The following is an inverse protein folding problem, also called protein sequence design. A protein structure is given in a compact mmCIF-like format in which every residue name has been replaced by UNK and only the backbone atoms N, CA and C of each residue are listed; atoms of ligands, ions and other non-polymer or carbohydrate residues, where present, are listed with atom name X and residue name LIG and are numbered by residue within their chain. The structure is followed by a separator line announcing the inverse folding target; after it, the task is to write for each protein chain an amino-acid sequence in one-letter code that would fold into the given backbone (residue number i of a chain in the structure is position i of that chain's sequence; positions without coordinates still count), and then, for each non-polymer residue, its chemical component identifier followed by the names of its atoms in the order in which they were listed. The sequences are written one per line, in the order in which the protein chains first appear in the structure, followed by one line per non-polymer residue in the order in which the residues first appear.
data_IF_490627292675
#
_entry.id   IF_490627292675
#
_cell.length_a   1.000
_cell.length_b   1.000
_cell.length_c   1.000
_cell.angle_alpha   90.00
_cell.angle_beta   90.00
_cell.angle_gamma   90.00
#
_symmetry.space_group_name_H-M   'P 1'
#
loop_
_entity.id
_entity.type
_entity.pdbx_description
1 polymer ?
#
# COMPACT_ATOMS: atom_id res chain seq x y z
N UNK A 1 37.56 63.58 -35.81
CA UNK A 1 36.48 62.96 -34.41
C UNK A 1 36.22 61.59 -35.27
N UNK A 2 36.50 60.87 -34.40
CA UNK A 2 36.20 59.54 -35.28
C UNK A 2 35.33 59.07 -33.62
N UNK A 3 33.95 58.72 -33.58
CA UNK A 3 33.29 58.09 -32.56
C UNK A 3 33.03 56.47 -32.85
N UNK A 4 34.05 55.75 -31.76
CA UNK A 4 34.01 54.08 -31.35
C UNK A 4 32.39 54.06 -30.50
N UNK A 5 31.17 53.51 -30.68
CA UNK A 5 30.56 53.55 -29.50
C UNK A 5 30.29 52.14 -29.54
N UNK A 6 30.55 52.07 -27.87
CA UNK A 6 31.05 50.96 -27.46
C UNK A 6 29.45 50.34 -27.27
N UNK A 7 29.34 48.99 -27.44
CA UNK A 7 28.38 48.17 -27.15
C UNK A 7 28.44 47.76 -26.60
N UNK A 8 27.38 48.14 -25.18
CA UNK A 8 26.99 47.49 -24.11
C UNK A 8 26.74 46.04 -24.09
N UNK A 9 27.37 44.59 -24.36
CA UNK A 9 26.38 43.57 -24.65
C UNK A 9 26.11 43.53 -22.57
N UNK A 10 24.95 43.51 -22.20
CA UNK A 10 24.12 42.87 -20.54
C UNK A 10 23.72 42.12 -21.31
N UNK A 11 24.39 40.89 -20.00
CA UNK A 11 24.44 39.62 -19.73
C UNK A 11 22.46 38.82 -19.41
N UNK A 12 22.74 38.19 -20.34
CA UNK A 12 20.65 38.43 -20.00
C UNK A 12 21.02 36.75 -18.93
N UNK A 13 20.42 37.18 -17.75
CA UNK A 13 20.39 35.95 -16.84
C UNK A 13 19.18 35.12 -16.92
N UNK A 14 18.97 33.97 -17.52
CA UNK A 14 18.12 33.40 -17.64
C UNK A 14 17.54 33.18 -16.22
N UNK A 15 17.06 33.60 -15.41
CA UNK A 15 16.14 32.92 -14.35
C UNK A 15 15.52 31.42 -14.72
N UNK A 16 16.15 30.17 -14.02
CA UNK A 16 15.73 28.90 -14.11
C UNK A 16 14.47 29.26 -12.97
N UNK A 17 13.03 28.83 -13.76
CA UNK A 17 11.93 29.00 -12.99
C UNK A 17 11.93 27.21 -11.60
N UNK A 18 12.52 27.37 -10.87
CA UNK A 18 12.19 26.20 -10.11
C UNK A 18 10.73 26.13 -9.81
N UNK A 19 9.97 25.21 -9.99
CA UNK A 19 9.12 24.65 -9.88
C UNK A 19 8.52 24.39 -8.66
N UNK A 20 7.81 25.08 -8.62
CA UNK A 20 7.62 24.45 -6.60
C UNK A 20 6.91 22.90 -6.51
N UNK A 21 7.09 21.86 -5.66
CA UNK A 21 6.14 20.96 -5.57
C UNK A 21 4.98 20.94 -5.41
N UNK A 22 3.87 20.35 -5.83
CA UNK A 22 2.38 20.80 -5.84
C UNK A 22 2.15 20.38 -4.66
N UNK A 23 1.64 20.74 -4.27
CA UNK A 23 0.17 20.99 -2.47
C UNK A 23 -0.50 19.73 -2.79
N UNK A 24 -0.51 19.30 -1.71
CA UNK A 24 -1.09 17.91 -1.33
C UNK A 24 -2.56 18.45 -0.80
N UNK A 25 -3.85 17.58 -1.16
CA UNK A 25 -4.15 16.36 -2.61
C UNK A 25 -4.03 17.00 -3.80
N UNK A 26 -3.76 16.59 -4.61
CA UNK A 26 -3.86 16.88 -6.02
C UNK A 26 -4.43 15.86 -7.07
N UNK A 27 -5.36 16.74 -7.86
CA UNK A 27 -5.54 15.59 -9.26
C UNK A 27 -4.46 15.31 -10.41
N UNK A 28 -4.28 14.36 -10.61
CA UNK A 28 -3.64 14.21 -11.79
C UNK A 28 -4.56 13.13 -12.32
N UNK A 29 -3.85 12.59 -13.76
CA UNK A 29 -4.20 11.44 -14.61
C UNK A 29 -2.99 10.51 -15.31
N UNK A 30 -3.61 9.01 -15.60
CA UNK A 30 -3.31 7.90 -15.51
C UNK A 30 -2.34 8.31 -17.28
N UNK A 31 -1.39 7.78 -17.43
CA UNK A 31 -0.73 7.72 -18.70
C UNK A 31 -0.33 6.79 -19.53
N UNK A 32 -0.92 5.79 -18.85
CA UNK A 32 -0.43 4.60 -19.71
C UNK A 32 -1.96 3.17 -19.60
N UNK A 33 -1.64 2.66 -20.19
CA UNK A 33 -2.62 1.52 -20.08
C UNK A 33 -2.74 0.41 -19.28
N UNK A 34 -3.62 -0.45 -17.95
CA UNK A 34 -3.70 -1.41 -17.57
C UNK A 34 -2.29 -1.06 -16.41
N UNK A 35 -2.26 0.44 -15.63
CA UNK A 35 -1.35 0.33 -15.07
C UNK A 35 -1.61 -0.20 -13.63
N UNK A 36 -0.47 -1.20 -13.00
CA UNK A 36 -1.45 -1.82 -11.48
C UNK A 36 -1.04 -0.25 -10.51
N UNK A 37 -2.20 -1.01 -9.36
CA UNK A 37 -2.03 -0.01 -8.37
C UNK A 37 -1.89 -0.97 -7.09
N UNK A 38 -1.23 -0.79 -6.00
CA UNK A 38 -0.78 -1.80 -4.77
C UNK A 38 -1.48 -1.34 -4.02
N UNK A 39 -1.18 -2.44 -2.46
CA UNK A 39 -1.87 -1.94 -1.24
C UNK A 39 -0.74 -1.38 -0.16
N UNK A 40 0.58 -0.61 -0.96
CA UNK A 40 1.29 -0.20 -0.51
C UNK A 40 2.72 0.47 -1.18
N UNK A 41 3.39 1.09 -0.68
CA UNK A 41 4.32 1.56 -1.97
C UNK A 41 6.13 0.52 -2.03
N UNK A 42 5.70 0.37 -3.26
CA UNK A 42 6.60 -1.10 -3.53
C UNK A 42 6.27 -2.59 -4.52
N UNK A 43 7.05 -2.53 -4.97
CA UNK A 43 6.87 -4.67 -6.05
C UNK A 43 6.46 -5.48 -5.26
N UNK A 44 6.87 -5.24 -3.39
CA UNK A 44 6.77 -6.48 -2.63
C UNK A 44 5.18 -6.55 -2.60
N UNK A 45 4.28 -5.42 -2.37
CA UNK A 45 3.33 -5.35 -2.31
C UNK A 45 2.18 -5.69 -3.40
N UNK A 46 1.73 -6.49 -2.95
CA UNK A 46 0.34 -6.92 -3.79
C UNK A 46 -0.68 -5.50 -4.74
N UNK A 47 -0.77 -6.23 -6.39
CA UNK A 47 -1.19 -5.26 -6.73
C UNK A 47 -2.64 -5.84 -6.53
N UNK A 48 -3.76 -4.52 -6.43
CA UNK A 48 -5.42 -4.04 -5.88
C UNK A 48 -6.11 -4.54 -6.98
N UNK A 49 -5.64 -3.48 -8.33
CA UNK A 49 -6.60 -2.80 -9.26
C UNK A 49 -5.86 -2.98 -10.27
N UNK A 50 -5.99 -2.44 -11.59
CA UNK A 50 -5.67 -1.62 -12.40
C UNK A 50 -6.06 -0.37 -13.14
N UNK A 51 -5.47 0.85 -13.68
CA UNK A 51 -6.03 1.75 -14.00
C UNK A 51 -5.25 2.00 -15.16
N UNK A 52 -6.38 2.88 -16.38
CA UNK A 52 -6.48 2.60 -17.82
C UNK A 52 -5.66 4.14 -18.12
N UNK A 53 -5.08 4.70 -19.06
CA UNK A 53 -4.89 5.94 -19.90
C UNK A 53 -6.05 6.72 -19.50
N UNK A 54 -5.72 8.26 -18.80
CA UNK A 54 -6.62 9.42 -18.75
C UNK A 54 -7.64 8.87 -17.37
N UNK A 55 -7.63 7.54 -16.67
CA UNK A 55 -7.99 7.73 -15.58
C UNK A 55 -7.66 8.58 -14.21
N UNK A 56 -8.53 9.28 -13.61
CA UNK A 56 -8.45 11.02 -12.88
C UNK A 56 -7.92 10.05 -11.05
N UNK A 57 -6.82 10.70 -10.48
CA UNK A 57 -6.39 10.02 -9.23
C UNK A 57 -6.39 11.25 -8.51
N UNK A 58 -6.61 11.39 -7.64
CA UNK A 58 -6.32 12.37 -6.42
C UNK A 58 -5.18 11.43 -5.31
N UNK A 59 -3.94 12.69 -5.84
CA UNK A 59 -3.13 12.12 -4.71
C UNK A 59 -2.93 13.19 -3.65
N UNK A 60 -2.38 12.08 -2.39
CA UNK A 60 -2.19 12.74 -1.51
C UNK A 60 -0.92 12.87 -0.60
N UNK A 61 0.53 11.78 -1.54
CA UNK A 61 1.27 12.33 -0.66
C UNK A 61 2.47 11.23 -1.80
N UNK A 62 4.12 11.98 -2.03
CA UNK A 62 4.81 10.98 -2.64
C UNK A 62 5.90 10.32 -2.08
N UNK A 63 6.13 9.11 -1.75
CA UNK A 63 6.33 7.94 -1.22
C UNK A 63 7.56 7.77 -1.85
N UNK A 64 8.72 7.31 -1.03
CA UNK A 64 10.10 6.92 -1.41
C UNK A 64 10.03 5.72 -2.84
N UNK A 65 11.06 5.85 -3.59
CA UNK A 65 10.97 5.05 -4.52
C UNK A 65 10.01 5.26 -5.94
N UNK A 66 9.63 6.65 -5.39
CA UNK A 66 8.80 6.94 -6.36
C UNK A 66 7.19 6.80 -6.62
N UNK A 67 5.94 6.31 -5.29
CA UNK A 67 5.51 5.69 -5.68
C UNK A 67 4.53 6.70 -4.77
N UNK A 68 3.21 7.17 -5.68
CA UNK A 68 2.47 7.88 -5.58
C UNK A 68 1.13 7.62 -4.24
N UNK A 69 1.28 7.73 -2.99
CA UNK A 69 -0.58 7.26 -2.75
C UNK A 69 -1.52 8.40 -3.00
N UNK A 70 -2.19 7.42 -3.33
CA UNK A 70 -3.99 8.08 -4.01
C UNK A 70 -4.78 7.31 -2.85
N UNK A 71 -5.75 8.47 -3.13
CA UNK A 71 -7.29 7.90 -3.01
C UNK A 71 -7.83 6.51 -3.23
N UNK A 72 -8.51 5.62 -2.32
CA UNK A 72 -8.95 4.32 -3.18
C UNK A 72 -9.56 4.42 -4.78
N UNK A 73 -9.11 4.02 -5.59
CA UNK A 73 -10.68 4.57 -6.57
C UNK A 73 -11.68 3.78 -6.66
N UNK A 74 -12.63 3.93 -7.06
CA UNK A 74 -14.08 3.55 -7.29
C UNK A 74 -13.68 1.82 -7.32
N UNK A 75 -14.93 1.22 -6.23
CA UNK A 75 -14.76 -0.53 -6.26
C UNK A 75 -13.64 -1.26 -5.41
N UNK A 76 -12.45 0.13 -4.96
CA UNK A 76 -11.82 -0.13 -3.53
C UNK A 76 -12.36 -0.68 -2.77
N UNK A 77 -12.05 -2.18 -2.03
CA UNK A 77 -12.59 -2.25 -0.66
C UNK A 77 -11.36 -3.14 0.49
N UNK A 78 -12.16 -2.88 1.36
CA UNK A 78 -10.89 -3.87 2.33
C UNK A 78 -11.81 -5.02 2.99
N UNK A 79 -11.23 -6.23 3.47
CA UNK A 79 -11.44 -7.10 4.09
C UNK A 79 -11.83 -7.05 6.01
N UNK A 80 -12.92 -7.50 6.75
CA UNK A 80 -12.77 -7.57 8.16
C UNK A 80 -13.72 -8.69 8.37
N UNK A 81 -13.08 -9.38 9.65
CA UNK A 81 -13.59 -10.70 9.64
C UNK A 81 -14.97 -10.39 10.38
N UNK A 82 -15.95 -10.94 10.42
CA UNK A 82 -17.24 -11.32 10.46
C UNK A 82 -17.23 -11.39 11.84
N UNK A 83 -16.62 -11.98 13.04
CA UNK A 83 -16.60 -11.89 15.00
C UNK A 83 -16.36 -10.15 15.05
N UNK A 84 -15.97 -9.42 14.51
CA UNK A 84 -15.81 -8.18 14.63
C UNK A 84 -16.77 -7.00 13.83
N UNK A 85 -18.12 -7.58 13.52
CA UNK A 85 -18.74 -6.75 13.23
C UNK A 85 -20.02 -7.23 13.11
N UNK A 86 -21.18 -6.44 13.81
CA UNK A 86 -22.35 -6.41 13.95
C UNK A 86 -23.62 -5.66 12.83
N UNK A 87 -23.77 -6.53 11.62
CA UNK A 87 -24.62 -5.52 10.71
C UNK A 87 -25.79 -5.40 11.32
N UNK A 88 -26.21 -4.12 10.57
CA UNK A 88 -27.07 -3.27 11.10
C UNK A 88 -28.25 -3.03 9.65
N UNK A 89 -29.28 -2.52 9.43
CA UNK A 89 -29.62 -1.94 8.21
C UNK A 89 -29.14 -1.94 6.89
N UNK A 90 -29.46 -0.92 5.78
CA UNK A 90 -28.55 -0.82 4.86
C UNK A 90 -27.47 -0.75 4.15
N UNK A 91 -26.94 -1.79 4.87
CA UNK A 91 -25.68 -2.18 3.99
C UNK A 91 -24.67 -1.46 5.40
N UNK A 92 -24.86 -1.23 6.63
CA UNK A 92 -24.15 -0.95 7.52
C UNK A 92 -23.79 -1.83 8.61
N UNK A 93 -22.54 -1.96 9.07
CA UNK A 93 -22.19 -2.19 10.26
C UNK A 93 -21.42 -1.93 11.41
N UNK A 94 -21.72 -1.99 12.85
CA UNK A 94 -21.07 -1.44 14.08
C UNK A 94 -19.99 -2.48 13.88
N UNK A 95 -18.68 -1.79 14.13
CA UNK A 95 -17.49 -2.87 14.56
C UNK A 95 -17.43 -2.53 15.88
N UNK A 96 -17.52 -3.92 16.63
CA UNK A 96 -17.18 -3.89 17.91
C UNK A 96 -16.59 -4.76 18.81
N UNK A 97 -15.00 -4.72 18.24
CA UNK A 97 -13.76 -5.06 18.50
C UNK A 97 -12.92 -3.78 18.78
N UNK A 98 -11.89 -3.68 19.37
CA UNK A 98 -11.31 -2.47 19.43
C UNK A 98 -10.00 -2.66 18.41
N UNK A 99 -9.30 -1.56 17.64
CA UNK A 99 -8.33 -1.65 16.80
C UNK A 99 -8.96 -3.06 15.96
N UNK A 100 -9.46 -3.35 15.36
CA UNK A 100 -9.95 -4.34 14.26
C UNK A 100 -9.06 -3.95 12.76
N UNK A 101 -8.33 -5.40 12.28
CA UNK A 101 -7.68 -5.06 11.14
C UNK A 101 -8.88 -4.66 10.15
N UNK A 102 -8.64 -3.67 9.30
CA UNK A 102 -9.24 -3.79 8.17
C UNK A 102 -7.86 -3.91 7.11
N UNK A 103 -8.55 -5.06 6.33
CA UNK A 103 -7.39 -5.87 5.73
C UNK A 103 -7.48 -5.20 4.23
N UNK A 104 -6.39 -4.93 3.67
CA UNK A 104 -6.69 -4.00 1.75
C UNK A 104 -7.06 -4.96 0.91
N UNK A 105 -8.01 -4.86 0.10
CA UNK A 105 -8.59 -5.93 -0.60
C UNK A 105 -8.11 -5.79 -2.29
N UNK A 106 -8.06 -6.62 -3.04
CA UNK A 106 -7.60 -6.74 -4.11
C UNK A 106 -9.01 -7.48 -4.92
N UNK A 107 -9.13 -6.83 -6.32
CA UNK A 107 -10.15 -7.03 -7.55
C UNK A 107 -8.95 -8.24 -8.02
N UNK A 108 -7.43 -8.31 -7.97
CA UNK A 108 -6.89 -9.12 -8.68
C UNK A 108 -6.15 -10.87 -8.21
N UNK A 109 -6.54 -10.52 -7.29
CA UNK A 109 -6.42 -12.03 -5.95
C UNK A 109 -6.82 -11.73 -4.76
N UNK A 110 -7.17 -12.76 -4.14
CA UNK A 110 -7.17 -13.05 -2.65
C UNK A 110 -6.27 -12.45 -1.49
N UNK A 111 -5.37 -12.10 -1.97
CA UNK A 111 -4.48 -11.48 -1.06
C UNK A 111 -4.65 -10.91 -0.19
N UNK A 112 -4.25 -10.21 1.09
CA UNK A 112 -5.06 -9.52 2.28
C UNK A 112 -4.32 -9.36 3.39
N UNK A 113 -2.93 -9.52 3.65
CA UNK A 113 -2.29 -9.77 4.17
C UNK A 113 -1.49 -8.02 4.77
N UNK A 114 -2.02 -6.70 4.15
CA UNK A 114 -1.59 -5.72 4.34
C UNK A 114 -2.63 -4.85 4.97
N UNK A 115 -2.61 -4.01 6.14
CA UNK A 115 -3.43 -4.06 7.00
C UNK A 115 -2.76 -2.53 7.33
N UNK A 116 -3.39 -1.19 7.25
CA UNK A 116 -3.10 0.12 6.70
C UNK A 116 -3.84 0.95 8.03
N UNK A 117 -5.34 0.45 8.13
CA UNK A 117 -6.07 1.19 8.89
C UNK A 117 -7.02 0.23 9.76
N UNK A 118 -7.03 0.20 11.13
CA UNK A 118 -7.52 -0.31 12.24
C UNK A 118 -9.05 0.67 12.59
N UNK A 119 -9.63 -0.20 12.53
CA UNK A 119 -11.17 0.56 13.08
C UNK A 119 -11.32 0.17 14.71
N UNK A 120 -12.18 1.27 15.24
CA UNK A 120 -12.32 1.25 16.55
C UNK A 120 -13.69 0.66 16.97
N UNK A 121 -13.66 -0.16 18.41
CA UNK A 121 -15.16 -0.49 18.48
C UNK A 121 -16.04 1.26 18.80
N UNK A 122 -17.31 0.42 17.98
CA UNK A 122 -18.46 1.66 17.63
C UNK A 122 -18.43 2.30 16.50
N UNK A 123 -17.25 2.03 15.68
CA UNK A 123 -17.15 2.89 14.33
C UNK A 123 -18.08 2.10 13.16
N UNK A 124 -18.68 3.11 12.23
CA UNK A 124 -19.75 2.49 11.46
C UNK A 124 -18.68 2.17 10.27
N UNK A 125 -19.41 0.80 9.47
CA UNK A 125 -18.68 0.90 7.75
C UNK A 125 -19.53 0.79 7.25
N UNK A 126 -19.52 0.79 5.71
CA UNK A 126 -20.16 0.60 4.52
C UNK A 126 -19.85 -0.77 4.29
N UNK A 127 -20.71 -1.91 4.23
CA UNK A 127 -20.81 -3.59 3.96
C UNK A 127 -21.08 -3.73 2.83
N UNK A 128 -20.25 -3.79 1.63
CA UNK A 128 -20.23 -4.27 0.23
C UNK A 128 -20.68 -5.47 -0.17
N UNK A 129 -20.35 -6.80 0.75
CA UNK A 129 -20.29 -8.00 0.65
C UNK A 129 -20.22 -8.72 1.65
N UNK A 130 -21.02 -9.85 2.04
CA UNK A 130 -20.19 -10.98 2.61
C UNK A 130 -20.34 -12.22 1.85
N UNK A 131 -18.60 -12.64 2.40
CA UNK A 131 -17.98 -13.90 1.76
C UNK A 131 -17.26 -14.89 2.65
N UNK A 132 -18.33 -15.88 2.53
CA UNK A 132 -17.98 -17.20 3.52
C UNK A 132 -16.76 -17.90 3.08
N UNK A 133 -15.31 -18.14 3.84
CA UNK A 133 -14.23 -18.64 3.27
C UNK A 133 -14.06 -19.84 4.11
N UNK A 134 -14.21 -20.70 3.51
CA UNK A 134 -13.77 -22.50 3.83
C UNK A 134 -12.42 -22.39 4.40
N UNK A 135 -11.74 -23.04 5.36
CA UNK A 135 -10.48 -23.43 5.82
C UNK A 135 -9.85 -22.13 6.03
N UNK A 136 -10.64 -20.81 6.84
CA UNK A 136 -9.33 -19.97 7.85
C UNK A 136 -10.11 -20.40 9.22
N UNK A 137 -8.81 -20.32 9.66
CA UNK A 137 -9.55 -20.77 11.28
C UNK A 137 -9.73 -19.46 12.51
N UNK A 138 -9.40 -18.27 12.01
CA UNK A 138 -9.47 -17.43 12.39
C UNK A 138 -11.06 -16.97 12.27
N UNK A 139 -11.73 -17.33 11.33
CA UNK A 139 -13.62 -16.46 10.98
C UNK A 139 -14.07 -17.22 9.85
N UNK A 140 -14.77 -18.03 9.80
CA UNK A 140 -15.21 -18.59 8.78
C UNK A 140 -16.13 -17.54 8.05
N UNK A 141 -16.74 -16.65 7.90
CA UNK A 141 -16.90 -15.21 7.72
C UNK A 141 -16.31 -13.89 7.47
N UNK A 142 -15.94 -13.47 6.17
CA UNK A 142 -15.71 -12.30 6.28
C UNK A 142 -16.31 -11.22 5.65
N UNK A 143 -16.62 -9.99 5.92
CA UNK A 143 -17.00 -9.19 4.51
C UNK A 143 -16.14 -8.12 4.35
N UNK A 144 -16.63 -7.83 3.05
CA UNK A 144 -16.20 -6.94 2.18
C UNK A 144 -16.49 -5.77 2.69
N UNK A 145 -15.81 -4.30 3.10
CA UNK A 145 -16.45 -3.15 3.38
C UNK A 145 -15.58 -1.99 2.49
N UNK A 146 -16.70 -0.49 2.15
CA UNK A 146 -15.79 0.00 1.79
C UNK A 146 -14.07 0.35 2.07
N UNK A 147 -13.40 1.42 1.84
CA UNK A 147 -11.98 1.43 2.05
C UNK A 147 -12.36 2.86 3.00
N UNK A 148 -11.81 2.22 4.56
CA UNK A 148 -11.94 2.94 5.50
C UNK A 148 -11.37 4.57 5.25
N UNK A 149 -11.54 5.43 5.66
CA UNK A 149 -10.74 6.97 6.25
C UNK A 149 -9.21 6.74 6.25
N UNK A 150 -8.53 7.23 6.05
CA UNK A 150 -7.21 7.21 5.90
C UNK A 150 -6.53 5.90 5.08
N UNK A 151 -6.83 5.11 4.03
CA UNK A 151 -6.36 4.05 3.63
C UNK A 151 -6.16 4.36 2.21
N UNK A 152 -5.25 3.23 1.41
CA UNK A 152 -4.64 4.42 0.01
C UNK A 152 -4.16 3.37 -0.51
N UNK A 153 -4.26 4.09 -2.12
CA UNK A 153 -3.57 2.14 -2.76
C UNK A 153 -2.14 3.37 -3.52
N UNK A 154 -1.21 2.38 -4.25
CA UNK A 154 -0.10 3.17 -4.59
C UNK A 154 0.10 2.74 -6.27
N UNK A 155 0.66 3.64 -6.60
CA UNK A 155 0.64 4.08 -8.26
C UNK A 155 1.86 4.32 -8.33
N UNK A 156 2.57 3.60 -9.37
CA UNK A 156 4.23 4.30 -9.65
C UNK A 156 4.09 5.63 -10.48
N UNK A 157 4.86 6.38 -9.90
CA UNK A 157 4.56 8.39 -10.04
C UNK A 157 5.27 8.49 -11.66
N UNK A 158 5.80 7.52 -12.05
CA UNK A 158 6.03 7.74 -13.77
C UNK A 158 5.24 7.72 -14.56
N UNK A 159 3.82 7.18 -13.96
CA UNK A 159 2.41 7.04 -14.78
C UNK A 159 1.51 7.84 -14.75
N UNK A 160 1.84 8.89 -13.82
CA UNK A 160 1.38 9.90 -13.37
C UNK A 160 1.26 11.34 -13.36
N UNK A 161 0.21 11.97 -14.76
CA UNK A 161 0.57 13.21 -14.87
C UNK A 161 -0.49 14.31 -14.31
N UNK A 162 -0.41 15.20 -13.49
CA UNK A 162 -0.74 16.30 -12.99
C UNK A 162 -1.12 17.27 -14.58
N UNK A 163 -1.08 16.84 -15.75
CA UNK A 163 -1.58 17.81 -16.48
C UNK A 163 -2.94 16.94 -17.32
N UNK A 164 -4.23 17.72 -17.57
CA UNK A 164 -4.95 16.91 -18.20
C UNK A 164 -4.67 16.22 -19.45
N UNK A 165 -4.62 15.05 -20.30
CA UNK A 165 -4.40 14.68 -21.68
C UNK A 165 -5.46 15.50 -22.50
N UNK A 166 -6.66 16.34 -22.03
CA UNK A 166 -7.42 16.58 -23.13
C UNK A 166 -7.18 18.27 -23.06
N UNK A 167 -5.54 18.86 -22.60
CA UNK A 167 -5.90 20.26 -21.87
C UNK A 167 -4.95 21.09 -23.29
N UNK A 168 -5.27 20.36 -24.30
CA UNK A 168 -4.77 21.05 -25.88
C UNK A 168 -3.83 21.08 -25.63
N UNK A 169 -2.76 21.03 -24.69
CA UNK A 169 -1.10 21.82 -24.62
C UNK A 169 0.21 20.73 -24.78
N UNK A 170 -0.25 19.49 -25.10
CA UNK A 170 1.02 18.63 -25.31
C UNK A 170 1.20 18.45 -27.16
N UNK A 171 2.60 19.59 -26.98
CA UNK A 171 2.92 19.20 -28.32
C UNK A 171 4.14 17.62 -27.61
N UNK A 172 3.93 16.81 -28.57
CA UNK A 172 5.03 15.30 -28.03
C UNK A 172 6.01 15.98 -27.54
N UNK A 173 6.33 15.24 -26.13
CA UNK A 173 7.65 14.96 -25.85
C UNK A 173 7.55 13.45 -25.21
N UNK A 174 8.84 12.67 -25.82
CA UNK A 174 8.89 11.41 -25.15
C UNK A 174 9.39 11.71 -23.80
N UNK A 175 8.71 10.88 -22.65
CA UNK A 175 8.57 10.03 -21.39
C UNK A 175 10.12 10.30 -20.87
N UNK A 176 10.17 11.36 -20.30
CA UNK A 176 11.31 11.51 -18.91
C UNK A 176 10.58 12.44 -17.71
N UNK A 177 10.23 11.72 -16.52
CA UNK A 177 9.44 12.01 -15.69
C UNK A 177 10.95 13.08 -15.11
N UNK A 178 10.44 14.14 -14.89
CA UNK A 178 11.66 15.16 -13.74
C UNK A 178 11.71 15.78 -12.29
N UNK A 179 11.29 14.80 -11.70
CA UNK A 179 11.36 15.17 -9.81
C UNK A 179 12.23 14.26 -9.53
N UNK A 180 13.25 14.50 -10.05
CA UNK A 180 14.49 13.87 -8.51
C UNK A 180 15.86 14.42 -8.88
N UNK A 181 16.43 14.92 -8.13
CA UNK A 181 17.41 15.70 -7.87
C UNK A 181 18.41 14.60 -7.91
N UNK A 182 19.23 14.39 -8.94
CA UNK A 182 20.27 13.58 -8.92
C UNK A 182 21.46 14.42 -9.05
N UNK A 183 22.30 13.80 -7.17
CA UNK A 183 23.49 14.53 -6.68
C UNK A 183 24.71 13.99 -7.70
N UNK A 184 25.76 14.42 -8.10
CA UNK A 184 26.50 13.75 -8.75
C UNK A 184 28.09 13.20 -7.98
N UNK A 185 28.02 12.32 -8.44
CA UNK A 185 29.79 11.59 -8.83
C UNK A 185 30.04 11.17 -7.62
N UNK A 186 30.39 9.60 -7.57
CA UNK A 186 32.24 9.15 -7.32
C UNK A 186 32.24 7.87 -7.99
N UNK A 187 33.43 7.40 -8.14
CA UNK A 187 33.33 6.52 -9.90
C UNK A 187 33.60 5.17 -9.30
N UNK A 188 33.63 4.47 -10.87
CA UNK A 188 33.58 3.21 -11.40
C UNK A 188 35.26 2.52 -10.37
N UNK A 189 35.12 1.38 -9.98
CA UNK A 189 35.68 0.32 -9.75
C UNK A 189 35.71 -1.08 -10.12
N UNK A 190 36.68 -1.51 -10.78
CA UNK A 190 36.78 -2.43 -11.67
C UNK A 190 36.03 -3.95 -10.98
N UNK A 191 35.07 -4.56 -11.42
CA UNK A 191 35.03 -6.13 -10.99
C UNK A 191 36.20 -7.40 -11.69
N UNK A 192 37.52 -7.33 -10.62
CA UNK A 192 37.98 -8.44 -11.24
C UNK A 192 37.59 -9.55 -10.56
N UNK A 193 37.21 -10.67 -11.37
CA UNK A 193 36.73 -12.26 -11.26
C UNK A 193 37.80 -12.62 -10.27
N UNK A 194 37.68 -13.41 -9.04
CA UNK A 194 37.78 -14.51 -7.96
C UNK A 194 37.22 -15.49 -8.15
N UNK A 195 37.84 -16.87 -9.15
CA UNK A 195 37.12 -17.90 -8.59
C UNK A 195 38.10 -18.69 -7.11
N UNK A 196 37.43 -18.64 -6.98
CA UNK A 196 38.08 -20.14 -5.54
C UNK A 196 37.04 -21.15 -5.30
N UNK A 197 37.53 -22.23 -5.45
CA UNK A 197 36.80 -23.66 -5.36
C UNK A 197 36.99 -23.87 -3.47
N UNK A 198 35.65 -24.38 -2.78
CA UNK A 198 35.81 -25.49 -1.85
C UNK A 198 36.93 -25.23 -0.38
N UNK A 199 36.55 -25.42 0.46
CA UNK A 199 37.06 -26.17 2.00
C UNK A 199 35.85 -26.23 2.59
N UNK A 200 35.54 -27.79 3.30
CA UNK A 200 34.43 -27.67 3.96
C UNK A 200 34.83 -27.28 5.86
N UNK A 201 34.74 -26.70 6.45
CA UNK A 201 34.88 -26.70 8.08
C UNK A 201 33.38 -27.11 8.71
N UNK A 202 33.01 -28.07 9.75
CA UNK A 202 32.03 -28.72 10.33
C UNK A 202 32.37 -27.37 11.37
N UNK A 203 31.31 -26.73 12.11
CA UNK A 203 30.78 -26.29 13.59
C UNK A 203 29.40 -26.84 13.36
N UNK A 204 29.06 -27.43 14.57
CA UNK A 204 27.69 -27.67 15.08
C UNK A 204 26.99 -26.73 15.93
N UNK A 205 26.33 -26.16 15.70
CA UNK A 205 26.05 -25.25 16.65
C UNK A 205 25.15 -25.70 17.86
N UNK A 206 25.34 -25.50 19.17
CA UNK A 206 24.68 -26.03 20.39
C UNK A 206 23.37 -25.91 20.88
N UNK A 207 22.33 -27.19 20.87
CA UNK A 207 20.78 -27.08 20.67
C UNK A 207 20.32 -25.97 21.17
N UNK A 208 19.25 -25.86 20.92
CA UNK A 208 18.73 -24.66 21.25
C UNK A 208 17.33 -25.72 22.40
N UNK A 209 17.28 -25.42 23.82
CA UNK A 209 16.55 -26.06 24.45
C UNK A 209 14.88 -25.99 23.89
N UNK A 210 13.93 -26.83 24.26
CA UNK A 210 12.81 -26.62 23.38
C UNK A 210 11.58 -25.64 24.41
N UNK A 211 10.96 -24.50 23.69
CA UNK A 211 10.19 -23.85 24.80
C UNK A 211 9.20 -24.44 25.49
N UNK A 212 9.07 -23.92 26.81
CA UNK A 212 7.71 -24.10 27.65
C UNK A 212 6.84 -23.98 27.32
N UNK A 213 5.74 -25.09 27.44
CA UNK A 213 4.37 -25.27 26.89
C UNK A 213 3.82 -23.92 27.88
N UNK A 214 2.34 -23.47 27.50
CA UNK A 214 1.80 -22.73 28.49
C UNK A 214 0.76 -23.88 29.40
N UNK A 215 0.93 -23.46 30.70
CA UNK A 215 -0.05 -24.27 31.29
C UNK A 215 -1.43 -24.89 30.63
N UNK A 216 -2.06 -25.46 31.51
CA UNK A 216 -3.34 -25.96 30.75
C UNK A 216 -4.43 -25.04 31.96
N UNK A 217 -5.59 -24.56 31.89
CA UNK A 217 -6.56 -24.22 32.26
C UNK A 217 -7.40 -25.20 32.96
N UNK A 218 -7.03 -25.52 34.25
CA UNK A 218 -7.69 -25.83 35.41
C UNK A 218 -9.42 -26.53 34.59
N UNK A 219 -9.45 -27.70 34.66
CA UNK A 219 -11.12 -28.26 34.55
C UNK A 219 -11.52 -27.95 36.01
N UNK A 220 -12.99 -27.76 35.57
CA UNK A 220 -13.95 -27.85 37.36
C UNK A 220 -14.15 -29.13 37.65
N UNK A 221 -14.34 -28.96 39.42
CA UNK A 221 -14.17 -30.20 39.70
C UNK A 221 -16.00 -30.49 39.78
N UNK A 222 -15.77 -31.37 39.13
CA UNK A 222 -17.07 -32.64 38.85
C UNK A 222 -17.06 -33.92 39.98
N UNK A 223 -17.91 -33.05 41.74
CA UNK A 223 -18.12 -34.35 42.59
C UNK A 223 -19.57 -34.91 42.20
N UNK A 224 -19.27 -36.51 42.17
CA UNK A 224 -20.05 -37.07 41.96
C UNK A 224 -20.88 -37.39 43.45
N UNK A 225 -22.46 -37.02 43.39
CA UNK A 225 -23.46 -37.90 44.63
C UNK A 225 -24.00 -38.51 44.07
N UNK A 226 -23.87 -39.66 44.52
CA UNK A 226 -24.57 -41.18 43.72
C UNK A 226 -25.70 -41.08 44.46
N UNK A 227 -26.68 -41.01 43.90
CA UNK A 227 -28.11 -42.07 44.80
C UNK A 227 -28.41 -43.34 43.93
N UNK A 228 -28.57 -44.79 44.80
CA UNK A 228 -28.78 -45.40 44.26
C UNK A 228 -30.25 -45.85 43.36
N UNK A 229 -30.47 -46.68 42.56
CA UNK A 229 -31.28 -47.21 41.73
C UNK A 229 -32.24 -48.33 42.84
N UNK A 230 -33.72 -48.92 42.13
CA UNK A 230 -34.91 -48.72 42.44
C UNK A 230 -35.67 -49.94 43.07
N UNK A 231 -36.35 -49.70 44.28
CA UNK A 231 -37.98 -50.53 44.36
C UNK A 231 -39.03 -49.18 44.13
#
# INVERSE_FOLDING_TARGET
MRLFCAAVVVPVMAATAASSPPSFPYKAYVTADGVQIRSGPGSSYYPTDKLDTGAEVEVHRHDPGGWYAIRPPEGSFAWVSGRFLKLEKDRLATVIGDRVAARVGSRISDARDVVQVRLDRGELVDVLETKTIQGDPESSTWYKIAPPAGEFRWIFGKYVDPQDPNDGTRKVQPATSPLVPHEAAAPESSSVAVRIPTEAISEEPPAAEPPVAPAAPDAPDAAAEAKPSPA
#
